data_IF_066895622356
#
_entry.id   IF_066895622356
#
_cell.length_a   1.000
_cell.length_b   1.000
_cell.length_c   1.000
_cell.angle_alpha   90.00
_cell.angle_beta   90.00
_cell.angle_gamma   90.00
#
_symmetry.space_group_name_H-M   'P 1'
#
loop_
_entity.id
_entity.type
_entity.pdbx_description
1 polymer ?
#
# COMPACT_ATOMS: atom_id res chain seq x y z
N UNK A 1 -9.27 8.06 -12.59
CA UNK A 1 -10.05 6.27 -12.28
C UNK A 1 -11.51 6.36 -11.70
N UNK A 2 -12.30 6.89 -12.51
CA UNK A 2 -13.60 7.16 -11.71
C UNK A 2 -14.25 5.54 -12.74
N UNK A 3 -14.77 4.79 -11.94
CA UNK A 3 -15.52 3.53 -11.86
C UNK A 3 -14.76 2.40 -12.33
N UNK A 4 -13.42 2.06 -11.74
CA UNK A 4 -12.87 0.89 -11.38
C UNK A 4 -13.46 0.23 -10.23
N UNK A 5 -14.17 -1.18 -10.15
CA UNK A 5 -14.32 -1.62 -9.12
C UNK A 5 -13.58 -2.35 -8.51
N UNK A 6 -13.30 -3.13 -7.19
CA UNK A 6 -12.68 -4.05 -6.72
C UNK A 6 -13.75 -5.18 -6.04
N UNK A 7 -14.58 -6.33 -6.19
CA UNK A 7 -15.37 -7.04 -4.93
C UNK A 7 -15.09 -8.52 -4.58
N UNK A 8 -14.89 -8.72 -3.66
CA UNK A 8 -14.21 -10.48 -3.10
C UNK A 8 -14.66 -10.66 -1.60
N UNK A 9 -14.29 -11.69 -1.38
CA UNK A 9 -14.10 -12.11 0.10
C UNK A 9 -12.85 -11.91 0.82
N UNK A 10 -12.42 -10.31 1.18
CA UNK A 10 -11.38 -9.94 1.19
C UNK A 10 -10.78 -10.54 2.89
N UNK A 11 -11.49 -11.13 3.57
CA UNK A 11 -11.11 -12.31 5.31
C UNK A 11 -10.50 -13.01 4.92
N UNK A 12 -10.98 -13.69 3.26
CA UNK A 12 -10.46 -15.27 3.82
C UNK A 12 -9.75 -14.99 2.69
N UNK A 13 -9.83 -14.41 1.68
CA UNK A 13 -9.04 -14.86 -0.18
C UNK A 13 -6.98 -13.67 0.51
N UNK A 14 -7.16 -13.35 1.30
CA UNK A 14 -5.79 -12.18 1.46
C UNK A 14 -5.37 -11.94 2.89
N UNK A 15 -4.48 -12.26 2.62
CA UNK A 15 -3.35 -11.65 4.63
C UNK A 15 -2.64 -11.04 4.32
N UNK A 16 -2.87 -10.10 5.39
CA UNK A 16 -1.26 -8.80 5.87
C UNK A 16 -0.35 -9.74 6.33
N UNK A 17 0.77 -9.25 6.02
CA UNK A 17 1.82 -10.19 7.30
C UNK A 17 2.68 -8.87 7.03
N UNK A 18 2.94 -8.42 8.32
CA UNK A 18 3.44 -7.21 8.83
C UNK A 18 5.22 -8.05 9.30
N UNK A 19 6.56 -7.70 8.38
CA UNK A 19 7.43 -7.90 9.42
C UNK A 19 8.48 -6.91 10.35
N UNK A 20 7.72 -5.71 9.92
CA UNK A 20 7.88 -4.23 10.54
C UNK A 20 7.28 -3.35 10.60
N UNK A 21 6.42 -3.41 12.22
CA UNK A 21 5.29 -2.03 12.48
C UNK A 21 5.68 -0.53 11.63
N UNK A 22 4.92 0.45 11.34
CA UNK A 22 5.17 1.64 10.89
C UNK A 22 6.29 1.85 12.11
N UNK A 23 7.27 2.71 11.68
CA UNK A 23 8.28 3.07 12.56
C UNK A 23 8.55 4.86 11.84
N UNK A 24 9.17 5.69 12.62
CA UNK A 24 9.22 7.28 12.31
C UNK A 24 10.93 7.29 12.91
N UNK A 25 11.20 7.77 11.68
CA UNK A 25 13.49 8.32 12.14
C UNK A 25 13.02 10.00 11.60
N UNK A 26 14.16 10.64 12.50
CA UNK A 26 14.46 11.74 12.50
C UNK A 26 15.96 11.62 12.40
N UNK A 27 16.39 12.03 11.40
CA UNK A 27 17.54 12.56 11.23
C UNK A 27 18.41 13.57 10.61
N UNK A 28 18.94 14.21 11.88
CA UNK A 28 19.41 15.63 11.49
C UNK A 28 21.08 15.76 10.46
N UNK A 29 21.56 14.72 10.49
CA UNK A 29 22.91 14.35 9.52
C UNK A 29 23.45 13.50 8.20
N UNK A 30 21.65 13.57 7.84
CA UNK A 30 21.45 13.17 6.03
C UNK A 30 21.77 13.88 5.17
N UNK A 31 22.87 13.52 4.44
CA UNK A 31 23.15 14.08 3.60
C UNK A 31 24.01 15.33 4.01
N UNK A 32 23.58 16.45 3.46
CA UNK A 32 23.71 18.05 3.42
C UNK A 32 22.93 18.80 4.47
N UNK A 33 21.94 18.20 5.21
CA UNK A 33 20.96 18.71 6.42
C UNK A 33 21.45 19.71 7.13
N UNK A 34 22.73 18.91 7.73
CA UNK A 34 23.65 19.89 8.76
C UNK A 34 24.07 21.16 8.13
N UNK A 35 24.08 21.79 7.02
CA UNK A 35 24.62 22.77 6.11
C UNK A 35 23.55 23.23 5.59
N UNK A 36 22.77 22.92 5.81
CA UNK A 36 21.13 23.59 5.23
C UNK A 36 20.05 24.36 6.26
N UNK A 37 20.85 23.44 7.66
CA UNK A 37 19.34 23.20 8.53
C UNK A 37 18.28 22.78 8.35
N UNK A 38 17.92 21.93 7.73
CA UNK A 38 16.99 20.76 7.39
C UNK A 38 17.17 19.54 8.30
N UNK A 39 16.15 18.74 8.63
CA UNK A 39 15.70 17.37 9.43
C UNK A 39 15.12 16.35 7.79
N UNK A 40 15.41 15.86 7.65
CA UNK A 40 15.02 14.55 7.28
C UNK A 40 13.99 13.80 8.22
N UNK A 41 12.97 13.37 7.54
CA UNK A 41 11.78 12.59 8.45
C UNK A 41 11.82 11.41 7.70
N UNK A 42 12.14 10.52 8.18
CA UNK A 42 11.73 8.69 7.14
C UNK A 42 10.63 8.19 7.80
N UNK A 43 9.44 7.55 7.37
CA UNK A 43 8.48 6.54 8.07
C UNK A 43 9.10 5.60 6.94
N UNK A 44 9.22 4.49 7.58
CA UNK A 44 9.19 2.92 6.63
C UNK A 44 8.51 1.90 7.85
N UNK A 45 7.56 1.16 6.52
CA UNK A 45 6.90 -0.16 7.35
C UNK A 45 7.31 -1.42 6.20
N UNK A 46 7.20 -2.33 7.18
CA UNK A 46 7.92 -3.63 6.10
C UNK A 46 6.79 -4.60 6.01
N UNK A 47 5.93 -4.86 5.24
CA UNK A 47 5.34 -5.74 4.93
C UNK A 47 5.18 -6.48 3.82
N UNK A 48 4.05 -7.51 3.72
CA UNK A 48 3.98 -8.48 2.44
C UNK A 48 2.66 -9.15 2.46
N UNK A 49 2.18 -8.66 0.63
CA UNK A 49 0.81 -9.35 0.98
C UNK A 49 0.70 -10.92 0.57
N UNK A 50 -0.20 -11.71 1.32
CA UNK A 50 0.01 -12.96 0.50
C UNK A 50 -2.03 -12.91 0.00
N UNK A 51 -2.00 -13.62 -0.95
CA UNK A 51 -3.18 -13.72 -2.00
C UNK A 51 -3.50 -15.20 -2.01
N UNK A 52 -3.96 -15.61 -1.32
CA UNK A 52 -4.37 -17.63 -1.24
C UNK A 52 -5.64 -17.86 -2.21
N UNK A 53 -6.32 -17.22 -2.24
CA UNK A 53 -7.29 -17.16 -3.87
C UNK A 53 -7.16 -16.09 -4.45
N UNK A 54 -7.30 -16.14 -5.60
CA UNK A 54 -7.49 -14.88 -6.32
C UNK A 54 -8.48 -14.93 -6.72
N UNK A 55 -9.15 -15.79 -7.41
CA UNK A 55 -10.57 -16.10 -7.51
C UNK A 55 -11.76 -15.44 -6.74
N UNK A 56 -10.97 -15.48 -5.74
CA UNK A 56 -11.73 -14.70 -4.71
C UNK A 56 -12.01 -12.83 -4.65
N UNK A 57 -11.36 -12.39 -6.06
CA UNK A 57 -11.18 -10.80 -6.32
C UNK A 57 -11.78 -11.05 -7.57
N UNK A 58 -12.85 -10.44 -7.87
CA UNK A 58 -13.50 -9.53 -8.95
C UNK A 58 -13.12 -7.98 -9.40
N UNK A 59 -12.44 -8.11 -10.05
CA UNK A 59 -11.93 -6.55 -10.93
C UNK A 59 -12.87 -6.22 -12.17
N UNK A 60 -13.16 -5.06 -12.16
CA UNK A 60 -14.01 -4.13 -13.26
C UNK A 60 -14.02 -3.00 -13.77
N UNK A 61 -15.03 -2.60 -14.64
CA UNK A 61 -14.82 -1.33 -14.92
C UNK A 61 -16.42 -1.18 -15.66
N UNK A 62 -17.05 0.16 -14.66
CA UNK A 62 -18.82 -0.30 -15.12
C UNK A 62 -19.14 0.38 -16.00
N UNK A 63 -18.13 1.39 -16.76
CA UNK A 63 -18.44 1.32 -18.16
C UNK A 63 -18.24 0.42 -19.12
N UNK A 64 -17.45 -0.86 -18.87
CA UNK A 64 -17.30 -2.25 -19.80
C UNK A 64 -19.07 -2.61 -19.26
N UNK A 65 -19.21 -2.69 -18.30
CA UNK A 65 -20.53 -3.41 -17.73
C UNK A 65 -22.03 -2.74 -17.99
N UNK A 66 -21.89 -1.53 -18.69
CA UNK A 66 -23.10 -0.78 -18.71
C UNK A 66 -23.12 -0.62 -20.56
N UNK A 67 -22.09 -1.33 -21.40
CA UNK A 67 -22.05 -1.25 -22.57
C UNK A 67 -22.10 -3.03 -23.41
N UNK A 68 -22.39 -3.98 -22.12
CA UNK A 68 -23.42 -4.73 -22.35
C UNK A 68 -25.04 -5.21 -21.73
#
# INVERSE_FOLDING_TARGET
TIDKFLTGAFQLGAQIFDREEATVEISTEDSDNFRKNLVTIRAEERLALAVYRPECFIKGDFSDALAA
#
